data_IF_200867776192
#
_entry.id   IF_200867776192
#
_cell.length_a   1.000
_cell.length_b   1.000
_cell.length_c   1.000
_cell.angle_alpha   90.00
_cell.angle_beta   90.00
_cell.angle_gamma   90.00
#
_symmetry.space_group_name_H-M   'P 1'
#
loop_
_entity.id
_entity.type
_entity.pdbx_description
1 polymer ?
#
# COMPACT_ATOMS: atom_id res chain seq x y z
N UNK A 1 -21.57 -8.82 1.84
CA UNK A 1 -20.54 -9.48 1.37
C UNK A 1 -19.33 -9.56 2.56
N UNK A 2 -19.42 -10.55 3.51
CA UNK A 2 -18.14 -10.36 4.09
C UNK A 2 -16.45 -10.07 3.72
N UNK A 3 -16.37 -9.82 2.81
CA UNK A 3 -15.25 -9.45 2.20
C UNK A 3 -14.42 -7.95 1.78
N UNK A 4 -13.07 -7.51 2.18
CA UNK A 4 -12.79 -6.78 1.98
C UNK A 4 -11.73 -6.41 1.13
N UNK A 5 -11.36 -5.79 -0.20
CA UNK A 5 -10.62 -5.64 -0.87
C UNK A 5 -9.34 -4.83 0.07
N UNK A 6 -8.24 -5.44 0.09
CA UNK A 6 -6.98 -4.83 0.78
C UNK A 6 -6.48 -3.81 0.21
N UNK A 7 -6.34 -2.70 0.78
CA UNK A 7 -5.66 -1.43 0.50
C UNK A 7 -3.90 -1.68 0.20
N UNK A 8 -3.58 -1.55 -0.89
CA UNK A 8 -2.40 -1.54 -1.46
C UNK A 8 -1.40 -0.01 -2.48
N UNK A 9 -0.66 0.03 -0.99
CA UNK A 9 0.13 1.40 -1.70
C UNK A 9 0.98 0.85 -3.00
N UNK A 10 1.16 1.89 -3.80
CA UNK A 10 2.10 1.18 -5.46
C UNK A 10 1.00 1.16 -6.33
N UNK A 11 -0.47 2.00 -6.33
CA UNK A 11 -0.90 1.93 -7.63
C UNK A 11 -1.57 0.78 -7.72
N UNK A 12 -1.47 -0.54 -7.37
CA UNK A 12 -2.58 -1.35 -7.34
C UNK A 12 -4.04 -1.26 -7.46
N UNK A 13 -4.28 -0.04 -6.14
CA UNK A 13 -5.81 0.17 -5.70
C UNK A 13 -5.99 1.35 -6.64
N UNK A 14 -6.51 1.05 -7.60
CA UNK A 14 -7.26 2.12 -8.57
C UNK A 14 -8.54 2.61 -8.36
N UNK A 15 -9.24 4.08 -8.33
CA UNK A 15 -10.69 4.09 -8.40
C UNK A 15 -11.48 2.98 -8.84
N UNK A 16 -11.59 2.36 -9.75
CA UNK A 16 -12.01 1.42 -10.94
C UNK A 16 -11.90 0.29 -9.73
N UNK A 17 -11.12 -0.02 -9.55
CA UNK A 17 -10.88 -1.28 -8.59
C UNK A 17 -11.74 -1.27 -7.29
N UNK A 18 -11.31 0.03 -6.58
CA UNK A 18 -12.54 -0.23 -5.40
C UNK A 18 -13.92 0.21 -5.60
N UNK A 19 -13.92 1.00 -6.43
CA UNK A 19 -15.28 0.99 -7.30
C UNK A 19 -16.08 -0.34 -7.58
N UNK A 20 -15.75 -0.75 -8.04
CA UNK A 20 -15.99 -1.99 -8.61
C UNK A 20 -16.39 -3.33 -7.10
N UNK A 21 -15.63 -3.43 -6.52
CA UNK A 21 -16.05 -4.22 -5.59
C UNK A 21 -16.48 -4.03 -4.18
N UNK A 22 -17.21 -2.42 -4.20
CA UNK A 22 -18.27 -2.09 -3.52
C UNK A 22 -19.36 -2.15 -4.46
N UNK A 23 -19.11 -1.93 -5.57
CA UNK A 23 -20.68 -2.30 -6.50
C UNK A 23 -20.95 -3.70 -6.13
N UNK A 24 -20.27 -4.74 -6.20
CA UNK A 24 -20.57 -5.57 -5.96
C UNK A 24 -20.61 -6.33 -4.18
N UNK A 25 -20.99 -5.79 -3.48
CA UNK A 25 -20.94 -5.75 -2.11
C UNK A 25 -20.18 -5.72 -1.36
N UNK A 26 -18.84 -6.05 -1.95
CA UNK A 26 -17.87 -6.46 -0.83
C UNK A 26 -17.36 -4.85 -0.47
N UNK A 27 -16.59 -4.56 0.23
CA UNK A 27 -15.70 -3.13 0.71
C UNK A 27 -14.29 -2.88 -0.31
N UNK A 28 -14.43 -2.33 -1.05
CA UNK A 28 -13.01 -1.85 -1.46
C UNK A 28 -12.49 -0.52 -0.78
N UNK A 29 -11.23 -0.85 -1.01
CA UNK A 29 -10.13 0.32 -0.22
C UNK A 29 -9.12 0.96 -1.24
N UNK A 30 -8.66 2.25 -1.16
CA UNK A 30 -7.76 3.06 -1.07
C UNK A 30 -6.98 2.97 -0.46
N UNK A 31 -5.97 2.85 -0.97
CA UNK A 31 -4.56 2.84 -0.27
C UNK A 31 -4.02 4.60 -0.37
N UNK A 32 -4.00 5.82 0.64
CA UNK A 32 -3.92 6.79 0.73
C UNK A 32 -2.19 6.99 1.73
N UNK A 33 -1.53 6.06 1.76
CA UNK A 33 -0.41 6.21 2.84
C UNK A 33 1.02 6.76 2.40
N UNK A 34 1.06 6.75 0.64
CA UNK A 34 1.96 7.46 -0.07
C UNK A 34 1.69 8.63 -0.70
N UNK A 35 -0.07 9.15 -0.90
CA UNK A 35 -0.34 10.09 -1.41
C UNK A 35 -0.45 11.55 -0.47
N UNK A 36 -0.38 12.65 -1.55
CA UNK A 36 -0.55 13.78 -1.02
C UNK A 36 -1.94 14.15 -0.62
N UNK A 37 -2.28 14.81 0.55
CA UNK A 37 -3.59 15.14 1.05
C UNK A 37 -4.65 15.46 -0.08
N UNK A 38 -4.60 16.40 -1.26
CA UNK A 38 -5.20 16.68 -2.04
C UNK A 38 -5.44 15.41 -3.03
N UNK A 39 -4.65 14.93 -3.20
CA UNK A 39 -4.67 13.55 -4.28
C UNK A 39 -5.26 12.29 -3.66
N UNK A 40 -5.01 12.13 -1.78
CA UNK A 40 -6.84 12.01 -1.38
C UNK A 40 -8.07 12.44 -1.87
N UNK A 41 -8.32 13.53 -1.75
CA UNK A 41 -9.40 13.66 -2.15
C UNK A 41 -10.05 13.30 -3.16
N UNK A 42 -9.31 14.05 -4.34
CA UNK A 42 -8.95 13.70 -5.92
C UNK A 42 -9.33 12.40 -6.14
N UNK A 43 -8.77 11.16 -5.42
CA UNK A 43 -9.04 9.46 -5.45
C UNK A 43 -10.13 8.84 -4.87
N UNK A 44 -10.78 9.98 -3.87
CA UNK A 44 -11.92 9.83 -2.96
C UNK A 44 -13.25 10.19 -4.45
N UNK A 45 -13.44 11.73 -4.82
CA UNK A 45 -14.37 11.97 -5.28
C UNK A 45 -14.61 11.48 -6.77
N UNK A 46 -13.00 10.63 -7.02
CA UNK A 46 -13.61 9.93 -8.23
C UNK A 46 -13.84 8.23 -8.43
N UNK A 47 -13.60 7.63 -7.03
CA UNK A 47 -14.45 6.60 -6.48
C UNK A 47 -16.36 6.74 -6.40
N UNK A 48 -16.37 8.17 -6.04
CA UNK A 48 -18.04 8.38 -5.67
C UNK A 48 -18.25 9.02 -6.88
N UNK A 49 -17.81 9.39 -8.03
CA UNK A 49 -18.19 9.28 -9.86
C UNK A 49 -18.73 7.69 -9.63
N UNK A 50 -17.84 7.12 -9.79
CA UNK A 50 -18.11 5.49 -9.74
C UNK A 50 -18.82 4.20 -9.12
N UNK A 51 -19.36 5.10 -7.70
CA UNK A 51 -20.10 3.97 -7.14
C UNK A 51 -20.60 4.93 -5.99
N UNK A 52 -21.92 4.47 -5.12
CA UNK A 52 -22.80 5.25 -4.55
C UNK A 52 -22.68 4.30 -3.15
N UNK A 53 -21.55 3.48 -3.40
CA UNK A 53 -21.55 1.94 -2.86
C UNK A 53 -20.41 2.73 -1.26
N UNK A 54 -20.70 2.29 0.06
CA UNK A 54 -19.61 2.55 0.63
C UNK A 54 -18.40 1.91 0.34
N UNK A 55 -17.22 2.58 0.72
CA UNK A 55 -15.70 2.41 0.55
C UNK A 55 -14.50 2.57 1.73
N UNK A 56 -13.61 2.17 1.72
CA UNK A 56 -12.65 2.81 2.97
C UNK A 56 -11.49 3.33 2.52
N UNK A 57 -10.71 3.83 3.03
CA UNK A 57 -9.87 4.62 2.74
C UNK A 57 -8.54 4.20 3.85
N UNK A 58 -7.32 3.98 3.48
CA UNK A 58 -6.31 3.80 4.26
C UNK A 58 -5.53 4.22 4.50
N UNK A 59 -4.74 4.99 5.40
CA UNK A 59 -3.89 5.43 6.05
C UNK A 59 -2.87 4.97 7.13
N UNK A 60 -1.40 5.74 6.92
CA UNK A 60 -0.60 4.55 8.14
C UNK A 60 -0.48 6.07 9.28
N UNK A 61 -0.92 5.21 10.20
CA UNK A 61 -0.62 6.07 11.55
C UNK A 61 0.36 5.17 12.47
N UNK A 62 1.87 5.69 12.14
CA UNK A 62 3.17 4.75 12.71
C UNK A 62 3.66 6.01 13.45
N UNK A 63 4.41 5.30 14.82
CA UNK A 63 5.56 6.34 15.01
C UNK A 63 6.62 5.99 14.05
N UNK A 64 7.43 6.92 14.22
CA UNK A 64 8.91 6.92 12.98
C UNK A 64 9.76 6.09 14.22
N UNK A 65 10.39 5.11 12.99
CA UNK A 65 10.59 3.77 13.16
C UNK A 65 11.93 3.72 13.75
N UNK A 66 12.96 3.11 14.76
CA UNK A 66 14.20 3.32 15.13
C UNK A 66 14.98 2.52 14.43
N UNK A 67 16.03 2.52 13.68
CA UNK A 67 16.58 1.29 12.82
C UNK A 67 17.40 0.77 13.85
N UNK A 68 17.30 0.01 14.22
CA UNK A 68 18.47 -1.62 14.52
C UNK A 68 19.34 -2.34 13.60
N UNK A 69 20.39 -1.77 13.46
CA UNK A 69 21.56 -1.82 12.93
C UNK A 69 22.09 -3.57 12.16
N UNK A 70 21.76 -4.12 13.96
CA UNK A 70 22.08 -5.13 13.81
C UNK A 70 21.02 -6.64 13.16
N UNK A 71 19.89 -5.88 13.24
CA UNK A 71 18.47 -6.42 12.85
C UNK A 71 18.82 -6.43 11.16
N UNK A 72 18.80 -5.20 10.71
CA UNK A 72 19.65 -5.09 9.87
C UNK A 72 20.62 -5.51 8.38
N UNK A 73 21.54 -5.72 9.78
CA UNK A 73 22.72 -6.77 8.78
C UNK A 73 22.04 -7.83 8.83
N UNK A 74 21.85 -8.85 9.90
CA UNK A 74 20.75 -9.94 9.93
C UNK A 74 20.26 -10.12 8.55
N UNK A 75 19.15 -9.51 8.18
CA UNK A 75 18.35 -9.38 7.57
C UNK A 75 19.15 -9.30 5.47
N UNK A 76 20.24 -8.59 5.91
CA UNK A 76 20.41 -8.44 4.49
C UNK A 76 21.45 -9.79 4.30
N UNK A 77 21.73 -10.50 5.28
CA UNK A 77 22.93 -11.82 4.85
C UNK A 77 20.96 -12.97 4.66
N UNK A 78 19.90 -12.57 5.34
CA UNK A 78 19.01 -13.68 4.84
C UNK A 78 18.86 -13.61 3.53
N UNK A 79 18.59 -12.17 2.94
CA UNK A 79 18.35 -12.37 1.59
C UNK A 79 19.23 -11.91 0.54
N UNK A 80 20.25 -11.78 0.64
CA UNK A 80 21.61 -13.10 -0.11
C UNK A 80 21.58 -13.94 -1.53
N UNK A 81 20.92 -14.96 -0.60
CA UNK A 81 20.73 -15.80 -1.80
C UNK A 81 19.20 -14.92 -2.98
N UNK A 82 18.53 -14.32 -2.41
CA UNK A 82 17.32 -14.16 -3.21
C UNK A 82 18.23 -12.59 -4.11
N UNK A 83 18.90 -12.05 -3.79
CA UNK A 83 19.67 -11.11 -4.36
C UNK A 83 20.79 -11.82 -5.31
N UNK A 84 21.56 -12.82 -4.91
CA UNK A 84 22.19 -13.08 -6.33
C UNK A 84 21.07 -13.65 -7.31
N UNK A 85 20.58 -14.41 -7.00
CA UNK A 85 19.03 -14.79 -8.03
C UNK A 85 18.42 -13.65 -9.01
N UNK A 86 18.39 -12.65 -8.72
CA UNK A 86 18.09 -10.91 -9.07
C UNK A 86 19.08 -10.52 -9.78
N UNK A 87 20.08 -10.70 -9.80
CA UNK A 87 21.31 -10.29 -10.20
C UNK A 87 21.67 -8.59 -9.39
N UNK A 88 21.35 -8.62 -7.84
CA UNK A 88 21.82 -7.65 -7.37
C UNK A 88 23.01 -7.79 -6.21
N UNK A 89 23.36 -7.03 -6.74
CA UNK A 89 25.20 -7.25 -5.86
C UNK A 89 25.15 -6.68 -4.70
N UNK A 90 23.87 -5.75 -3.85
CA UNK A 90 23.57 -5.12 -2.44
C UNK A 90 22.12 -5.37 -2.46
N UNK A 91 21.78 -5.03 -1.08
CA UNK A 91 20.65 -4.52 -0.34
C UNK A 91 20.85 -2.72 0.03
N UNK A 92 20.17 -2.01 -0.78
CA UNK A 92 20.23 -0.72 -0.15
C UNK A 92 20.11 -0.70 1.17
N UNK A 93 20.78 0.20 2.23
CA UNK A 93 20.38 0.69 3.17
C UNK A 93 19.34 1.73 3.89
N UNK A 94 17.81 1.05 4.41
CA UNK A 94 17.01 1.79 4.43
C UNK A 94 18.05 3.30 5.07
N UNK A 95 17.46 4.57 4.78
CA UNK A 95 17.65 5.95 5.56
C UNK A 95 16.87 6.89 6.23
N UNK A 96 15.73 6.55 6.41
CA UNK A 96 14.41 6.95 7.31
C UNK A 96 13.45 5.48 7.52
#
# INVERSE_FOLDING_TARGET
>A
LPIIQAPMAGGATTPELVAAVSQFGGLGSLAAPLLAPLAIIEQAEHIRRLTDKPFAINLFVQPRPQIDFAALEAAKVLLQPVCAELGMENLPTPTR
#
